data_IF_129054451178
#
_entry.id   IF_129054451178
#
_cell.length_a   1.000
_cell.length_b   1.000
_cell.length_c   1.000
_cell.angle_alpha   90.00
_cell.angle_beta   90.00
_cell.angle_gamma   90.00
#
_symmetry.space_group_name_H-M   'P 1'
#
loop_
_entity.id
_entity.type
_entity.pdbx_description
1 polymer ?
#
# COMPACT_ATOMS: atom_id res chain seq x y z
N UNK A 1 25.01 -60.02 10.75
CA UNK A 1 26.21 -59.64 9.90
C UNK A 1 26.06 -58.02 10.47
N UNK A 2 26.71 -57.93 11.39
CA UNK A 2 27.46 -56.46 11.46
C UNK A 2 28.33 -55.89 10.80
N UNK A 3 27.46 -54.43 10.42
CA UNK A 3 28.69 -53.84 10.01
C UNK A 3 29.27 -52.65 10.48
N UNK A 4 30.58 -52.17 10.90
CA UNK A 4 30.88 -51.07 11.48
C UNK A 4 30.80 -49.93 10.51
N UNK A 5 30.58 -48.97 11.02
CA UNK A 5 30.96 -47.68 10.07
C UNK A 5 31.37 -47.13 10.92
N UNK A 6 33.04 -46.39 10.55
CA UNK A 6 33.98 -45.79 10.98
C UNK A 6 33.63 -44.58 10.80
N UNK A 7 34.14 -43.25 11.86
CA UNK A 7 33.84 -42.02 11.87
C UNK A 7 34.30 -41.18 11.00
N UNK A 8 33.92 -39.82 10.29
CA UNK A 8 34.54 -38.96 9.98
C UNK A 8 34.11 -37.73 10.74
N UNK A 9 34.66 -36.71 10.73
CA UNK A 9 35.26 -36.11 11.26
C UNK A 9 34.12 -35.07 11.14
N UNK A 10 33.21 -34.39 11.86
CA UNK A 10 32.67 -33.03 11.85
C UNK A 10 33.66 -31.80 11.80
N UNK A 11 33.82 -31.54 10.85
CA UNK A 11 34.22 -29.85 10.87
C UNK A 11 32.72 -28.69 11.25
N UNK A 12 33.11 -28.36 12.30
CA UNK A 12 32.49 -26.96 12.30
C UNK A 12 32.26 -25.88 11.28
N UNK A 13 31.54 -25.70 10.28
CA UNK A 13 31.29 -24.77 9.38
C UNK A 13 30.39 -23.76 10.47
N UNK A 14 31.49 -22.34 10.90
CA UNK A 14 30.61 -21.09 11.60
C UNK A 14 29.86 -20.69 10.95
N UNK A 15 28.30 -20.84 11.06
CA UNK A 15 27.36 -19.57 10.42
C UNK A 15 27.53 -18.71 11.18
N UNK A 16 28.51 -18.05 10.55
CA UNK A 16 28.15 -16.42 10.58
C UNK A 16 26.82 -15.78 10.46
N UNK A 17 26.40 -16.00 9.41
CA UNK A 17 24.93 -15.47 9.03
C UNK A 17 23.53 -15.40 9.89
N UNK A 18 23.60 -16.38 10.95
CA UNK A 18 22.71 -16.32 11.68
C UNK A 18 22.14 -15.06 12.96
N UNK A 19 23.45 -14.67 13.15
CA UNK A 19 23.80 -13.55 14.19
C UNK A 19 23.49 -12.48 13.64
N UNK A 20 23.52 -12.27 12.60
CA UNK A 20 23.42 -10.49 12.26
C UNK A 20 21.98 -10.78 11.92
N UNK A 21 20.64 -11.52 11.37
CA UNK A 21 19.56 -11.70 11.30
C UNK A 21 18.61 -11.35 12.92
N UNK A 22 19.50 -11.94 13.64
CA UNK A 22 18.72 -11.96 14.80
C UNK A 22 19.49 -10.19 15.69
N UNK A 23 20.49 -9.96 15.14
CA UNK A 23 20.82 -8.35 16.06
C UNK A 23 19.90 -7.40 15.05
N UNK A 24 20.08 -7.86 13.76
CA UNK A 24 18.84 -6.66 13.09
C UNK A 24 16.87 -6.77 13.51
N UNK A 25 16.69 -8.25 13.90
CA UNK A 25 15.21 -8.19 14.58
C UNK A 25 15.29 -7.69 15.74
N UNK A 26 16.27 -8.07 16.68
CA UNK A 26 16.15 -6.97 17.85
C UNK A 26 16.67 -5.91 18.03
N UNK A 27 17.37 -5.02 17.28
CA UNK A 27 17.48 -4.12 16.99
C UNK A 27 16.21 -2.93 16.26
N UNK A 28 15.38 -3.60 15.24
CA UNK A 28 13.96 -3.17 14.86
C UNK A 28 12.98 -3.70 15.96
N UNK A 29 12.93 -4.70 17.09
CA UNK A 29 12.23 -4.92 18.26
C UNK A 29 12.20 -3.85 19.68
N UNK A 30 14.30 -3.32 19.73
CA UNK A 30 13.82 -2.42 20.66
C UNK A 30 13.74 -0.89 19.92
N UNK A 31 14.00 -0.53 18.80
CA UNK A 31 13.61 0.33 17.90
C UNK A 31 11.87 0.67 18.26
N UNK A 32 11.44 -0.21 18.27
CA UNK A 32 9.26 -0.54 18.66
C UNK A 32 9.33 -0.31 19.87
N UNK A 33 10.47 -0.74 20.83
CA UNK A 33 9.69 -0.39 22.46
C UNK A 33 10.55 0.93 22.46
N UNK A 34 11.38 1.38 22.02
CA UNK A 34 12.00 2.61 22.28
C UNK A 34 10.94 3.81 22.06
N UNK A 35 10.35 3.89 21.04
CA UNK A 35 9.06 4.46 20.52
C UNK A 35 7.59 4.50 21.23
N UNK A 36 7.87 3.23 22.38
CA UNK A 36 6.24 2.88 23.30
C UNK A 36 6.75 3.81 24.50
N UNK A 37 8.01 3.82 25.07
CA UNK A 37 8.20 4.24 25.90
C UNK A 37 8.59 6.06 26.26
N UNK A 38 8.29 6.70 25.22
CA UNK A 38 8.88 8.22 25.21
C UNK A 38 6.88 8.73 24.78
N UNK A 39 6.46 9.32 25.91
CA UNK A 39 5.56 9.54 26.06
C UNK A 39 4.93 11.17 25.46
N UNK A 40 5.28 11.01 24.33
CA UNK A 40 5.22 11.61 22.95
C UNK A 40 3.81 10.86 22.15
N UNK A 41 2.93 11.06 22.18
CA UNK A 41 1.63 10.49 21.46
C UNK A 41 2.23 10.65 19.87
N UNK A 42 2.99 9.77 19.22
CA UNK A 42 3.49 9.69 18.09
C UNK A 42 2.89 9.63 17.13
N UNK A 43 2.06 10.21 16.46
CA UNK A 43 1.22 9.91 15.22
C UNK A 43 1.75 8.94 14.56
N UNK A 44 1.01 7.89 14.56
CA UNK A 44 1.67 6.25 13.57
C UNK A 44 1.54 7.12 11.93
N UNK A 45 2.74 7.45 11.86
CA UNK A 45 2.64 7.54 10.27
C UNK A 45 1.53 7.08 9.19
N UNK A 46 1.69 5.60 9.32
CA UNK A 46 0.28 4.56 8.11
C UNK A 46 -0.69 5.36 9.05
N UNK A 47 -1.14 5.60 10.00
CA UNK A 47 -2.37 5.71 10.46
C UNK A 47 -2.93 7.12 9.90
N UNK A 48 -2.19 7.61 9.81
CA UNK A 48 -2.09 9.25 9.16
C UNK A 48 -2.47 9.20 7.58
N UNK A 49 -1.56 8.68 6.69
CA UNK A 49 -1.70 8.08 5.66
C UNK A 49 -2.76 7.72 5.31
N UNK A 50 -3.18 6.95 5.93
CA UNK A 50 -4.34 5.59 5.61
C UNK A 50 -5.41 6.85 6.18
N UNK A 51 -5.91 7.59 6.28
CA UNK A 51 -7.02 8.56 7.25
C UNK A 51 -6.84 9.74 6.12
N UNK A 52 -5.46 10.06 5.28
CA UNK A 52 -5.68 11.07 4.44
C UNK A 52 -6.37 10.93 3.15
N UNK A 53 -5.97 9.55 2.91
CA UNK A 53 -6.67 8.98 1.45
C UNK A 53 -8.02 8.42 1.57
N UNK A 54 -8.42 8.39 2.76
CA UNK A 54 -10.01 8.37 3.33
C UNK A 54 -10.90 9.23 2.74
N UNK A 55 -10.58 10.79 2.53
CA UNK A 55 -11.18 11.39 1.75
C UNK A 55 -11.90 10.96 -0.11
N UNK A 56 -12.61 10.99 -0.20
CA UNK A 56 -12.97 10.61 -1.72
C UNK A 56 -12.52 11.78 -2.85
N UNK A 57 -12.60 12.98 -2.98
CA UNK A 57 -12.00 13.96 -3.63
C UNK A 57 -10.64 13.45 -3.43
N UNK A 58 -9.85 13.22 -2.84
CA UNK A 58 -7.74 13.31 -2.70
C UNK A 58 -7.86 11.41 -3.59
N UNK A 59 -8.54 10.54 -3.05
CA UNK A 59 -8.66 9.46 -3.82
C UNK A 59 -8.83 9.06 -4.96
N UNK A 60 -10.08 9.96 -5.60
CA UNK A 60 -10.52 10.11 -6.89
C UNK A 60 -9.52 10.54 -7.94
N UNK A 61 -9.15 11.89 -7.15
CA UNK A 61 -7.92 12.67 -7.57
C UNK A 61 -6.83 12.04 -8.13
N UNK A 62 -6.09 10.97 -7.16
CA UNK A 62 -5.01 10.67 -7.60
C UNK A 62 -5.22 9.53 -8.68
N UNK A 63 -6.33 8.36 -8.25
CA UNK A 63 -5.87 7.30 -9.50
C UNK A 63 -7.24 7.74 -11.08
N UNK A 64 -7.58 9.33 -11.07
CA UNK A 64 -7.66 9.80 -11.79
C UNK A 64 -5.83 10.58 -12.88
N UNK A 65 -5.38 10.76 -11.64
CA UNK A 65 -4.19 11.41 -12.26
C UNK A 65 -3.21 9.89 -12.51
N UNK A 66 -3.25 9.11 -12.15
CA UNK A 66 -2.65 8.00 -12.73
C UNK A 66 -2.96 7.07 -13.69
N UNK A 67 -4.39 7.05 -13.76
CA UNK A 67 -4.77 6.16 -14.15
C UNK A 67 -5.08 6.93 -16.24
N UNK A 68 -5.18 7.83 -15.70
CA UNK A 68 -6.18 8.78 -16.89
C UNK A 68 -6.04 9.97 -17.41
N UNK A 69 -4.89 10.13 -16.39
CA UNK A 69 -3.86 11.64 -16.92
C UNK A 69 -4.18 12.67 -16.27
N UNK A 70 -4.77 12.74 -15.87
CA UNK A 70 -5.95 14.06 -14.63
C UNK A 70 -7.20 13.85 -15.37
N UNK A 71 -7.33 13.26 -16.46
CA UNK A 71 -9.10 13.37 -17.13
C UNK A 71 -9.88 12.81 -15.61
N UNK A 72 -11.12 13.12 -15.50
CA UNK A 72 -11.77 13.37 -14.23
C UNK A 72 -12.96 12.25 -14.72
N UNK A 73 -12.54 11.26 -15.21
CA UNK A 73 -13.10 9.73 -14.75
C UNK A 73 -13.68 9.08 -13.77
N UNK A 74 -13.12 8.90 -12.91
CA UNK A 74 -13.23 8.68 -11.39
C UNK A 74 -14.03 9.83 -11.00
N UNK A 75 -15.02 9.59 -10.11
CA UNK A 75 -15.82 11.15 -9.38
C UNK A 75 -15.79 10.26 -7.87
N UNK A 76 -15.77 11.51 -7.12
CA UNK A 76 -15.53 10.95 -5.30
C UNK A 76 -17.21 10.57 -4.84
N UNK A 77 -18.34 11.03 -5.73
CA UNK A 77 -19.76 10.49 -4.74
C UNK A 77 -19.71 9.40 -5.44
N UNK A 78 -19.14 8.81 -6.52
CA UNK A 78 -19.20 7.11 -7.16
C UNK A 78 -17.99 6.53 -5.94
N UNK A 79 -17.42 6.80 -5.47
CA UNK A 79 -16.84 5.94 -4.16
C UNK A 79 -17.31 5.78 -2.40
N UNK A 80 -17.45 4.36 -2.23
CA UNK A 80 -18.44 4.28 -0.79
C UNK A 80 -16.50 3.23 -0.36
N UNK A 81 -16.37 3.25 0.46
CA UNK A 81 -15.37 2.40 1.60
C UNK A 81 -15.54 1.02 1.53
N UNK A 82 -14.48 0.21 1.75
CA UNK A 82 -14.84 -1.18 1.88
C UNK A 82 -13.51 -1.57 2.77
N UNK A 83 -14.23 -2.58 3.55
CA UNK A 83 -13.07 -3.48 3.96
C UNK A 83 -11.88 -3.90 4.01
N UNK A 84 -10.32 -3.24 4.37
CA UNK A 84 -9.63 -3.50 3.75
C UNK A 84 -8.80 -4.44 4.01
N UNK A 85 -9.31 -4.98 5.69
CA UNK A 85 -8.82 -6.55 5.65
C UNK A 85 -9.21 -8.11 5.19
N UNK A 86 -8.62 -8.76 4.20
CA UNK A 86 -8.70 -9.53 3.64
C UNK A 86 -8.17 -10.54 4.48
N UNK A 87 -8.69 -11.49 4.91
CA UNK A 87 -8.11 -12.79 5.42
C UNK A 87 -8.39 -14.05 4.53
N UNK A 88 -7.28 -14.85 4.20
CA UNK A 88 -7.23 -15.98 3.22
C UNK A 88 -7.00 -16.99 4.63
N UNK A 89 -7.93 -18.14 4.64
CA UNK A 89 -7.44 -19.07 5.22
C UNK A 89 -7.26 -20.27 4.18
N UNK A 90 -6.26 -20.86 4.09
CA UNK A 90 -5.73 -22.13 2.98
C UNK A 90 -5.90 -23.08 4.01
N UNK A 91 -6.42 -23.46 4.06
CA UNK A 91 -6.41 -24.74 4.42
C UNK A 91 -5.97 -26.48 3.88
N UNK A 92 -4.59 -27.05 4.27
CA UNK A 92 -4.24 -28.30 3.76
C UNK A 92 -4.36 -28.81 4.68
N UNK A 93 -4.07 -30.67 4.62
CA UNK A 93 -4.36 -31.57 4.78
C UNK A 93 -3.67 -31.58 5.90
N UNK A 94 -2.12 -31.14 5.90
CA UNK A 94 -1.13 -31.20 7.29
C UNK A 94 -0.77 -29.92 8.02
N UNK A 95 -1.77 -28.70 7.30
CA UNK A 95 -1.39 -27.14 7.85
C UNK A 95 -2.44 -26.21 7.69
N UNK A 96 -2.94 -25.20 8.80
CA UNK A 96 -3.94 -23.78 8.49
C UNK A 96 -2.73 -22.47 8.27
N UNK A 97 -2.72 -22.46 6.97
CA UNK A 97 -2.27 -21.18 6.89
C UNK A 97 -3.05 -20.06 6.58
N UNK A 98 -2.92 -18.69 7.49
CA UNK A 98 -3.55 -17.46 7.06
C UNK A 98 -2.56 -16.51 6.32
N UNK A 99 -3.19 -16.05 5.06
CA UNK A 99 -2.51 -15.25 5.03
C UNK A 99 -4.03 -13.72 5.14
N UNK A 100 -3.26 -12.75 5.85
CA UNK A 100 -3.63 -11.85 6.47
C UNK A 100 -3.41 -10.87 4.96
N UNK A 101 -3.70 -10.39 3.69
CA UNK A 101 -3.84 -9.27 3.17
C UNK A 101 -4.64 -8.14 3.31
N UNK A 102 -4.02 -6.93 3.98
CA UNK A 102 -4.07 -5.61 4.01
C UNK A 102 -4.02 -4.75 3.30
N UNK A 103 -4.49 -3.92 2.86
CA UNK A 103 -3.99 -2.66 1.69
C UNK A 103 -4.57 -1.14 2.95
N UNK A 104 -3.90 -0.23 2.33
CA UNK A 104 -4.11 0.99 3.53
C UNK A 104 -5.36 1.45 3.26
N UNK A 105 -6.14 1.63 1.78
CA UNK A 105 -7.19 1.90 1.94
C UNK A 105 -8.04 1.22 0.21
N UNK A 106 -8.98 0.87 0.57
CA UNK A 106 -9.88 0.05 -0.29
C UNK A 106 -11.35 0.77 -0.55
N UNK A 107 -11.91 1.11 -1.70
CA UNK A 107 -13.24 1.83 -2.32
C UNK A 107 -13.69 1.13 -3.26
N UNK A 108 -14.86 0.47 -3.34
CA UNK A 108 -15.50 0.25 -4.70
C UNK A 108 -15.98 1.86 -5.31
N UNK A 109 -16.04 1.99 -6.41
CA UNK A 109 -16.71 2.45 -7.49
C UNK A 109 -17.98 2.27 -8.19
N UNK A 110 -18.93 3.04 -7.74
CA UNK A 110 -20.36 2.26 -8.67
C UNK A 110 -21.01 3.22 -9.36
N UNK A 111 -20.80 3.59 -10.26
CA UNK A 111 -21.34 4.20 -11.05
C UNK A 111 -22.20 3.77 -12.15
N UNK A 112 -23.41 4.02 -12.05
CA UNK A 112 -25.08 4.35 -12.35
C UNK A 112 -24.79 4.51 -14.33
N UNK A 113 -24.89 3.79 -15.24
CA UNK A 113 -25.29 3.95 -16.50
C UNK A 113 -26.55 3.67 -17.08
N UNK A 114 -26.34 4.07 -18.70
CA UNK A 114 -27.91 4.27 -18.87
C UNK A 114 -28.20 2.41 -19.36
N UNK A 115 -27.04 1.30 -19.25
CA UNK A 115 -27.01 -0.07 -19.71
C UNK A 115 -27.22 -1.02 -17.86
N UNK A 116 -26.46 -0.37 -17.28
CA UNK A 116 -26.34 -1.00 -15.88
C UNK A 116 -25.67 -0.38 -14.86
N UNK A 117 -24.78 -0.37 -13.81
CA UNK A 117 -24.32 -0.14 -12.62
C UNK A 117 -22.39 -0.60 -13.10
N UNK A 118 -21.72 0.27 -13.40
CA UNK A 118 -20.33 0.01 -13.41
C UNK A 118 -19.62 -0.09 -12.15
N UNK A 119 -18.83 -1.49 -11.88
CA UNK A 119 -18.74 -1.58 -10.78
C UNK A 119 -16.56 -1.73 -10.89
N UNK A 120 -16.05 -0.91 -10.07
CA UNK A 120 -14.79 -1.27 -9.99
C UNK A 120 -13.74 -1.09 -8.35
N UNK A 121 -13.48 -2.17 -8.14
CA UNK A 121 -12.92 -1.92 -6.42
C UNK A 121 -11.26 -1.27 -6.94
N UNK A 122 -11.30 -0.22 -6.30
CA UNK A 122 -9.86 0.50 -5.77
C UNK A 122 -8.72 -0.04 -4.86
N UNK A 123 -8.04 -0.04 -4.49
CA UNK A 123 -6.46 -0.20 -4.14
C UNK A 123 -5.62 1.09 -3.58
N UNK A 124 -5.43 1.30 -2.63
CA UNK A 124 -3.93 2.11 -2.37
C UNK A 124 -3.26 1.77 -1.22
N UNK A 125 -1.85 1.28 -1.37
CA UNK A 125 -0.62 0.99 -0.84
C UNK A 125 0.35 1.97 -0.98
N UNK A 126 0.36 2.54 0.51
CA UNK A 126 1.65 3.33 0.65
C UNK A 126 2.98 2.43 1.21
N UNK A 127 3.97 3.20 0.99
CA UNK A 127 5.25 2.46 0.99
C UNK A 127 6.38 3.17 1.27
N UNK A 128 6.69 3.56 2.85
CA UNK A 128 8.09 4.09 3.01
C UNK A 128 9.09 3.25 2.56
N UNK A 129 9.66 1.93 2.51
CA UNK A 129 10.75 1.49 1.66
C UNK A 129 10.65 0.62 0.89
N UNK A 130 11.66 0.15 -0.03
CA UNK A 130 11.30 -0.75 -1.54
C UNK A 130 11.15 -2.01 -1.02
N UNK A 131 10.01 -2.33 -1.27
CA UNK A 131 9.97 -3.84 -1.41
C UNK A 131 9.63 -4.48 -2.55
N UNK A 132 11.26 -5.34 -2.47
CA UNK A 132 12.03 -5.86 -3.89
C UNK A 132 10.33 -7.12 -4.11
N UNK A 133 9.30 -7.35 -3.73
CA UNK A 133 8.86 -8.83 -3.68
C UNK A 133 7.28 -7.89 -3.88
N UNK A 134 7.10 -6.32 -4.24
CA UNK A 134 6.09 -5.31 -4.74
C UNK A 134 4.88 -6.24 -5.44
N UNK A 135 5.56 -6.48 -6.67
CA UNK A 135 4.99 -7.36 -7.82
C UNK A 135 3.88 -8.29 -7.51
N UNK A 136 4.46 -9.25 -6.41
CA UNK A 136 3.66 -10.65 -6.09
C UNK A 136 2.70 -10.23 -4.75
N UNK A 137 3.35 -9.21 -4.14
CA UNK A 137 2.28 -8.59 -2.87
C UNK A 137 1.02 -7.75 -3.51
N UNK A 138 1.35 -7.19 -4.39
CA UNK A 138 -0.41 -6.48 -4.99
C UNK A 138 -0.59 -7.45 -5.76
N UNK A 139 -0.22 -8.59 -6.44
CA UNK A 139 -1.22 -10.13 -7.50
C UNK A 139 -1.63 -10.28 -5.60
N UNK A 140 -0.98 -10.86 -4.43
CA UNK A 140 -1.94 -11.27 -3.44
C UNK A 140 -2.68 -10.62 -2.84
N UNK A 141 -3.17 -9.37 -2.81
CA UNK A 141 -4.31 -8.64 -2.66
C UNK A 141 -5.19 -8.51 -3.51
N UNK A 142 -5.08 -8.59 -4.78
CA UNK A 142 -6.09 -8.33 -5.81
C UNK A 142 -6.65 -10.42 -5.98
N UNK A 143 -5.52 -11.02 -5.71
CA UNK A 143 -5.94 -12.39 -5.58
C UNK A 143 -7.05 -12.80 -4.47
N UNK A 144 -6.81 -12.16 -3.45
CA UNK A 144 -7.66 -12.44 -2.12
C UNK A 144 -9.10 -11.49 -2.46
N UNK A 145 -9.15 -10.21 -3.10
CA UNK A 145 -10.34 -9.65 -3.51
C UNK A 145 -10.67 -10.57 -4.53
N UNK A 146 -10.67 -11.15 -5.17
CA UNK A 146 -11.34 -12.13 -6.11
C UNK A 146 -11.55 -12.99 -5.89
N UNK A 147 -10.93 -13.57 -5.30
CA UNK A 147 -11.03 -14.84 -4.45
C UNK A 147 -12.24 -14.43 -3.30
N UNK A 148 -12.47 -13.91 -2.37
CA UNK A 148 -13.71 -13.11 -1.72
C UNK A 148 -14.76 -13.53 -2.40
N UNK A 149 -14.46 -12.83 -3.72
CA UNK A 149 -16.11 -12.51 -4.73
C UNK A 149 -16.31 -13.58 -4.93
N UNK A 150 -15.59 -14.89 -5.58
CA UNK A 150 -15.35 -16.11 -5.77
C UNK A 150 -16.65 -16.74 -4.63
N UNK A 151 -16.06 -17.33 -3.32
CA UNK A 151 -16.29 -17.81 -2.41
C UNK A 151 -17.85 -16.87 -1.76
N UNK A 152 -17.75 -15.65 -2.21
CA UNK A 152 -19.26 -15.19 -1.83
C UNK A 152 -20.48 -15.58 -2.88
N UNK A 153 -19.98 -15.30 -4.11
CA UNK A 153 -20.75 -16.32 -5.22
C UNK A 153 -21.19 -17.82 -5.16
N UNK A 154 -19.94 -18.63 -4.70
CA UNK A 154 -20.02 -20.51 -4.68
C UNK A 154 -20.98 -20.08 -3.29
N UNK A 155 -21.14 -19.80 -2.52
CA UNK A 155 -21.57 -19.80 -0.90
C UNK A 155 -23.35 -19.34 -1.68
N UNK A 156 -23.62 -18.39 -2.42
CA UNK A 156 -24.99 -17.99 -2.79
C UNK A 156 -25.49 -19.27 -4.18
N UNK A 157 -24.19 -20.10 -4.52
CA UNK A 157 -25.15 -20.90 -5.47
C UNK A 157 -25.37 -22.21 -4.74
N UNK A 158 -24.88 -22.64 -3.85
CA UNK A 158 -25.04 -23.92 -2.83
C UNK A 158 -26.71 -23.83 -2.71
N UNK A 159 -27.02 -22.55 -2.44
CA UNK A 159 -28.32 -22.43 -1.85
C UNK A 159 -29.48 -22.17 -3.31
N UNK A 160 -28.90 -21.93 -4.21
CA UNK A 160 -29.73 -22.04 -5.46
C UNK A 160 -30.32 -23.43 -6.19
N UNK A 161 -31.57 -23.54 -6.92
CA UNK A 161 -32.06 -24.74 -7.43
C UNK A 161 -31.94 -24.59 -9.13
N UNK A 162 -31.72 -25.40 -9.32
CA UNK A 162 -32.13 -25.33 -11.18
C UNK A 162 -30.37 -25.14 -11.66
N UNK A 163 -29.13 -25.36 -11.07
CA UNK A 163 -27.38 -25.62 -11.56
C UNK A 163 -27.79 -26.42 -12.48
N UNK A 164 -27.04 -26.35 -13.51
CA UNK A 164 -26.51 -27.14 -14.35
C UNK A 164 -25.36 -27.78 -13.35
N UNK A 165 -24.83 -28.95 -13.63
CA UNK A 165 -23.77 -29.99 -13.00
C UNK A 165 -22.39 -28.79 -12.78
N UNK A 166 -21.79 -28.57 -14.04
CA UNK A 166 -20.79 -27.83 -14.19
C UNK A 166 -21.08 -26.41 -13.34
N UNK A 167 -21.90 -25.81 -13.28
CA UNK A 167 -22.22 -24.60 -12.24
C UNK A 167 -21.90 -24.77 -10.68
N UNK A 168 -22.98 -25.98 -10.46
CA UNK A 168 -23.17 -26.25 -9.31
C UNK A 168 -21.73 -26.80 -8.72
N UNK A 169 -20.46 -27.54 -9.64
CA UNK A 169 -19.86 -27.72 -9.19
C UNK A 169 -18.44 -26.92 -9.16
N UNK A 170 -18.97 -25.84 -10.48
CA UNK A 170 -17.37 -24.72 -10.05
C UNK A 170 -17.85 -23.68 -9.00
N UNK A 171 -19.10 -23.91 -8.85
CA UNK A 171 -19.81 -22.27 -7.86
C UNK A 171 -19.98 -21.56 -8.24
N UNK A 172 -20.00 -21.47 -9.38
CA UNK A 172 -20.74 -19.94 -10.66
C UNK A 172 -21.18 -20.20 -12.07
N UNK A 173 -22.35 -19.32 -11.71
CA UNK A 173 -22.61 -19.64 -13.37
C UNK A 173 -21.82 -19.03 -14.42
N UNK A 174 -22.18 -19.43 -15.84
CA UNK A 174 -21.45 -18.99 -17.10
C UNK A 174 -21.61 -17.08 -17.38
N UNK A 175 -22.68 -16.98 -16.60
CA UNK A 175 -22.71 -15.52 -16.43
C UNK A 175 -22.54 -14.56 -15.54
N UNK A 176 -21.59 -14.97 -14.50
CA UNK A 176 -21.10 -14.41 -13.41
C UNK A 176 -19.92 -13.69 -13.60
N UNK A 177 -19.70 -12.61 -13.29
CA UNK A 177 -18.73 -12.07 -13.52
C UNK A 177 -17.72 -11.19 -12.25
N UNK A 178 -16.85 -10.99 -12.14
CA UNK A 178 -15.93 -10.41 -11.24
C UNK A 178 -16.12 -9.06 -11.76
N UNK A 179 -16.06 -8.33 -10.27
CA UNK A 179 -15.43 -6.65 -10.50
C UNK A 179 -14.00 -6.68 -10.59
N UNK A 180 -13.58 -5.92 -11.26
CA UNK A 180 -12.38 -5.45 -11.52
C UNK A 180 -11.88 -5.03 -10.32
N UNK A 181 -10.38 -5.45 -10.00
CA UNK A 181 -9.59 -4.36 -8.75
C UNK A 181 -8.27 -4.14 -9.64
N UNK A 182 -8.12 -2.72 -8.95
CA UNK A 182 -6.71 -2.01 -9.48
C UNK A 182 -6.75 -1.31 -8.38
N UNK A 183 -5.05 -1.80 -8.11
CA UNK A 183 -4.14 -0.94 -6.81
C UNK A 183 -2.86 -0.32 -7.21
N UNK A 184 -2.90 0.78 -6.93
CA UNK A 184 -2.00 1.86 -7.12
C UNK A 184 -0.95 1.50 -5.62
N UNK A 185 0.05 1.94 -5.70
CA UNK A 185 1.24 2.06 -4.90
C UNK A 185 1.87 3.02 -4.87
N UNK A 186 1.94 3.76 -3.74
CA UNK A 186 2.24 5.08 -3.76
C UNK A 186 3.80 4.82 -2.44
N UNK A 187 4.58 4.87 -3.17
CA UNK A 187 6.43 4.93 -2.49
C UNK A 187 6.96 6.11 -2.57
N UNK A 188 7.07 7.01 -1.06
CA UNK A 188 6.88 7.63 -0.45
C UNK A 188 8.70 7.70 0.10
N UNK A 189 9.40 6.83 -0.37
CA UNK A 189 10.82 6.66 0.29
C UNK A 189 12.07 7.60 -0.43
N UNK A 190 12.86 7.86 0.46
CA UNK A 190 14.05 8.60 0.04
C UNK A 190 15.27 8.51 -1.11
N UNK A 191 14.93 6.96 -1.41
CA UNK A 191 15.54 6.60 -2.45
C UNK A 191 14.99 6.28 -3.72
N UNK A 192 15.46 6.40 -4.89
CA UNK A 192 14.72 6.00 -6.06
C UNK A 192 14.22 4.62 -5.47
N UNK A 193 13.14 3.88 -6.61
CA UNK A 193 12.94 2.61 -6.29
C UNK A 193 13.68 1.99 -7.55
N UNK A 194 14.27 1.03 -7.10
CA UNK A 194 14.91 0.29 -7.62
C UNK A 194 14.71 -1.27 -8.10
N UNK A 195 13.43 -1.76 -7.23
CA UNK A 195 13.02 -2.75 -7.17
C UNK A 195 11.64 -3.26 -8.59
N UNK A 196 11.77 -4.41 -8.63
CA UNK A 196 10.49 -5.35 -9.84
C UNK A 196 9.61 -4.19 -10.00
N UNK A 197 8.92 -3.54 -10.65
CA UNK A 197 7.52 -3.39 -11.19
C UNK A 197 6.37 -4.42 -11.72
N UNK A 198 7.35 -5.42 -12.08
CA UNK A 198 6.20 -6.60 -12.63
C UNK A 198 6.45 -7.67 -11.95
N UNK A 199 6.08 -8.80 -12.57
CA UNK A 199 6.07 -10.68 -12.01
C UNK A 199 7.32 -10.82 -13.05
N UNK A 200 7.29 -10.51 -14.08
CA UNK A 200 8.54 -10.64 -14.74
C UNK A 200 9.78 -10.36 -14.33
N UNK A 201 9.89 -9.25 -13.73
CA UNK A 201 10.91 -8.52 -13.36
C UNK A 201 11.51 -8.96 -12.42
N UNK A 202 10.85 -10.14 -11.47
CA UNK A 202 11.15 -10.81 -10.33
C UNK A 202 11.62 -12.34 -10.51
N UNK A 203 11.56 -12.49 -12.10
CA UNK A 203 11.56 -13.98 -12.58
C UNK A 203 12.30 -14.14 -13.10
N UNK A 204 13.37 -15.50 -12.98
CA UNK A 204 14.22 -15.71 -14.38
C UNK A 204 13.56 -16.49 -15.26
N UNK A 205 13.02 -15.62 -16.49
CA UNK A 205 12.29 -16.63 -17.56
C UNK A 205 13.22 -16.81 -18.11
N UNK A 206 13.44 -18.04 -19.07
CA UNK A 206 14.19 -18.53 -20.06
C UNK A 206 13.54 -17.69 -21.61
N UNK A 207 13.92 -17.46 -22.46
CA UNK A 207 13.69 -16.64 -23.16
C UNK A 207 12.51 -16.80 -24.23
N UNK A 208 12.83 -18.82 -24.58
CA UNK A 208 11.53 -19.53 -25.18
C UNK A 208 10.51 -19.72 -24.35
N UNK A 209 10.44 -19.25 -22.62
CA UNK A 209 8.94 -19.63 -22.27
C UNK A 209 8.44 -17.87 -22.22
N UNK A 210 8.95 -17.16 -22.94
CA UNK A 210 8.60 -16.03 -21.98
C UNK A 210 7.50 -15.91 -22.52
N UNK A 211 6.86 -15.67 -23.55
CA UNK A 211 5.71 -15.87 -23.97
C UNK A 211 4.04 -16.25 -23.43
N UNK A 212 4.27 -17.55 -22.94
CA UNK A 212 3.76 -18.52 -21.72
C UNK A 212 3.89 -18.41 -20.50
N UNK A 213 4.74 -17.64 -19.84
CA UNK A 213 4.35 -16.76 -18.49
C UNK A 213 3.77 -15.34 -18.57
N UNK A 214 2.36 -15.48 -18.00
CA UNK A 214 2.13 -14.18 -17.42
C UNK A 214 2.71 -13.21 -16.73
N UNK A 215 2.53 -11.83 -17.16
CA UNK A 215 3.11 -10.58 -16.15
C UNK A 215 2.11 -10.19 -15.44
N UNK A 216 2.26 -9.78 -14.57
CA UNK A 216 1.39 -8.96 -13.54
C UNK A 216 2.11 -7.74 -12.83
N UNK A 217 1.98 -6.12 -13.36
CA UNK A 217 2.77 -4.83 -13.69
C UNK A 217 1.69 -4.19 -12.31
N UNK A 218 2.23 -3.57 -11.63
CA UNK A 218 1.64 -2.60 -10.52
C UNK A 218 2.04 -1.34 -11.09
N UNK A 219 0.80 -0.46 -10.61
CA UNK A 219 0.66 1.28 -11.14
C UNK A 219 1.61 1.66 -9.88
N UNK A 220 3.02 1.80 -10.02
CA UNK A 220 3.77 2.65 -9.00
C UNK A 220 3.70 4.10 -9.57
N UNK A 221 3.61 5.34 -8.19
CA UNK A 221 4.26 6.41 -8.05
C UNK A 221 4.84 6.11 -7.15
N UNK A 222 5.83 7.21 -7.90
CA UNK A 222 7.05 7.47 -7.08
C UNK A 222 7.08 8.85 -6.11
N UNK A 223 6.58 9.53 -5.09
CA UNK A 223 5.69 10.64 -4.50
C UNK A 223 7.00 11.41 -4.25
N UNK A 224 8.27 11.45 -4.84
CA UNK A 224 9.29 12.34 -5.34
C UNK A 224 9.76 12.80 -6.46
N UNK A 225 8.94 12.44 -7.84
CA UNK A 225 8.55 12.69 -8.50
C UNK A 225 7.61 13.46 -9.11
N UNK A 226 7.10 14.79 -9.25
CA UNK A 226 5.82 15.23 -9.05
C UNK A 226 5.77 15.05 -10.80
N UNK A 227 5.28 14.25 -10.98
CA UNK A 227 5.17 14.32 -12.72
C UNK A 227 3.50 13.89 -13.17
N UNK A 228 2.69 14.07 -11.91
CA UNK A 228 1.04 13.64 -12.20
C UNK A 228 0.27 15.07 -12.66
N UNK A 229 -0.87 14.91 -13.22
CA UNK A 229 -2.09 15.93 -13.40
C UNK A 229 -2.59 15.97 -12.61
N UNK A 230 -2.51 16.51 -11.73
CA UNK A 230 -3.32 16.77 -10.25
C UNK A 230 -4.13 17.79 -10.11
N UNK A 231 -5.66 17.52 -9.68
CA UNK A 231 -6.62 18.61 -9.97
C UNK A 231 -7.02 19.19 -8.25
N UNK A 232 -6.93 18.08 -7.36
CA UNK A 232 -7.17 18.49 -6.20
C UNK A 232 -5.99 19.19 -5.51
N UNK A 233 -6.42 20.60 -4.99
CA UNK A 233 -5.63 21.07 -4.09
C UNK A 233 -4.51 20.68 -3.07
N UNK A 234 -5.30 19.96 -1.92
CA UNK A 234 -4.24 19.56 -0.81
C UNK A 234 -3.76 17.74 -1.54
N UNK A 235 -3.89 17.62 -2.56
CA UNK A 235 -2.93 15.79 -3.40
C UNK A 235 -1.96 17.22 -4.05
N UNK A 236 -1.99 18.32 -4.92
CA UNK A 236 -1.14 19.21 -5.15
C UNK A 236 -0.21 19.33 -4.42
N UNK A 237 -0.08 19.94 -2.74
CA UNK A 237 0.18 20.32 -1.90
C UNK A 237 1.13 18.93 -1.50
N UNK A 238 0.10 17.89 -1.13
CA UNK A 238 1.09 16.76 -0.56
C UNK A 238 2.50 16.34 -1.70
N UNK A 239 2.42 16.14 -3.22
CA UNK A 239 3.03 15.88 -3.27
C UNK A 239 3.81 17.03 -4.21
N UNK A 240 4.11 18.12 -4.21
CA UNK A 240 4.80 18.96 -4.42
C UNK A 240 5.93 19.09 -3.11
N UNK A 241 5.29 19.37 -1.29
CA UNK A 241 5.99 18.77 -0.87
C UNK A 241 6.61 17.91 -0.46
N UNK A 242 6.08 16.89 -1.30
CA UNK A 242 7.10 15.76 -0.48
C UNK A 242 7.93 15.47 -1.86
N UNK A 243 8.06 15.91 -2.86
CA UNK A 243 9.18 16.30 -4.13
C UNK A 243 10.40 17.22 -3.34
N UNK A 244 9.88 18.28 -2.64
CA UNK A 244 10.72 19.54 -1.89
C UNK A 244 11.42 17.96 -1.01
N UNK A 245 11.04 17.38 -0.22
CA UNK A 245 11.59 16.80 0.97
C UNK A 245 12.15 16.19 0.30
N UNK A 246 12.06 14.68 -0.44
CA UNK A 246 13.02 13.98 -0.84
C UNK A 246 13.37 14.05 -2.20
N UNK A 247 13.56 15.58 -2.72
CA UNK A 247 14.84 15.43 -3.84
C UNK A 247 16.09 15.46 -3.35
N UNK A 248 16.72 14.69 -4.40
CA UNK A 248 18.15 14.47 -3.76
C UNK A 248 19.13 15.63 -4.07
N UNK A 249 18.92 17.11 -4.71
CA UNK A 249 19.44 18.38 -4.84
C UNK A 249 19.41 18.91 -3.73
N UNK A 250 20.42 19.57 -2.67
CA UNK A 250 20.68 20.09 -2.02
C UNK A 250 20.84 19.74 -0.21
N UNK A 251 21.67 20.27 0.23
CA UNK A 251 21.68 19.80 1.98
C UNK A 251 20.08 19.64 2.35
N UNK A 252 19.86 19.25 3.55
CA UNK A 252 18.88 18.42 4.56
C UNK A 252 18.04 19.97 5.25
N UNK A 253 19.08 21.21 5.07
CA UNK A 253 18.27 21.96 5.75
C UNK A 253 17.75 23.01 5.21
N UNK A 254 18.28 23.08 3.67
CA UNK A 254 17.36 23.91 2.43
C UNK A 254 15.98 23.44 2.13
N UNK A 255 16.33 22.11 2.09
CA UNK A 255 14.74 21.43 1.71
C UNK A 255 13.65 21.49 2.58
N UNK A 256 13.99 21.91 4.02
CA UNK A 256 13.37 21.71 5.34
C UNK A 256 12.83 23.22 5.06
N UNK A 257 13.82 24.38 5.25
CA UNK A 257 13.37 25.49 4.82
C UNK A 257 12.35 25.95 3.67
N UNK A 258 12.91 25.51 2.68
CA UNK A 258 11.46 25.41 1.36
C UNK A 258 10.49 24.77 1.53
N UNK A 259 10.52 23.92 2.37
CA UNK A 259 9.13 23.29 2.70
C UNK A 259 8.26 23.98 3.79
N UNK A 260 8.99 24.97 4.44
CA UNK A 260 8.20 25.57 5.65
C UNK A 260 8.02 27.26 4.31
N UNK A 261 8.60 27.69 3.49
CA UNK A 261 8.09 28.63 2.74
C UNK A 261 6.98 28.21 2.14
N UNK A 262 6.79 27.05 1.21
CA UNK A 262 5.94 26.54 0.25
C UNK A 262 4.40 26.71 1.25
N UNK A 263 4.42 25.83 2.75
CA UNK A 263 3.59 25.29 3.22
C UNK A 263 3.23 26.99 3.47
N UNK A 264 3.55 28.13 4.28
CA UNK A 264 3.40 29.51 4.33
C UNK A 264 3.24 30.35 3.25
N UNK A 265 3.23 30.19 2.14
CA UNK A 265 2.84 30.51 0.57
C UNK A 265 1.85 30.43 0.28
N UNK A 266 1.35 29.21 0.16
CA UNK A 266 0.33 28.11 -0.23
C UNK A 266 -0.89 27.89 0.99
N UNK A 267 -0.86 28.10 1.79
CA UNK A 267 -1.39 28.07 2.80
C UNK A 267 -2.02 27.02 3.05
N UNK A 268 -1.22 26.03 3.32
CA UNK A 268 -1.56 24.90 3.10
C UNK A 268 -2.25 23.94 4.18
N UNK A 269 -3.25 23.09 3.49
CA UNK A 269 -4.29 22.20 4.76
C UNK A 269 -3.58 21.46 5.55
N UNK A 270 -3.92 21.67 6.89
CA UNK A 270 -2.89 21.03 8.00
C UNK A 270 -3.26 19.79 8.12
N UNK A 271 -4.57 18.96 7.38
CA UNK A 271 -4.11 17.36 7.13
C UNK A 271 -2.91 17.19 6.22
N UNK A 272 -2.59 18.07 4.94
CA UNK A 272 -1.62 17.54 4.61
C UNK A 272 -0.25 17.75 4.95
N UNK A 273 -0.12 18.90 6.02
CA UNK A 273 0.80 18.73 6.92
C UNK A 273 1.20 18.05 7.81
N UNK A 274 0.34 17.36 8.14
CA UNK A 274 0.48 15.86 8.61
C UNK A 274 0.66 14.84 8.42
N UNK A 275 0.01 14.67 7.01
CA UNK A 275 0.69 13.56 6.62
C UNK A 275 1.97 13.70 5.44
N UNK A 276 2.04 14.55 5.48
CA UNK A 276 3.71 14.88 5.30
C UNK A 276 4.58 14.47 6.42
N UNK A 277 4.92 15.35 7.78
CA UNK A 277 5.49 14.86 9.35
C UNK A 277 5.22 13.69 8.77
N UNK A 278 4.36 13.03 8.93
CA UNK A 278 3.74 11.35 9.07
C UNK A 278 4.92 10.45 7.90
N UNK A 279 4.75 11.06 6.91
CA UNK A 279 5.46 10.14 6.13
C UNK A 279 6.84 10.63 6.14
N UNK A 280 7.83 11.30 6.78
CA UNK A 280 9.04 11.82 6.93
C UNK A 280 9.47 11.12 8.15
N UNK A 281 8.57 10.42 8.84
CA UNK A 281 8.93 9.37 9.76
C UNK A 281 9.65 10.05 11.19
N UNK A 282 8.98 10.97 11.46
CA UNK A 282 10.09 11.88 12.76
C UNK A 282 10.67 12.57 12.05
N UNK A 283 11.55 12.91 10.81
CA UNK A 283 12.63 13.68 10.54
C UNK A 283 12.00 15.06 10.17
N UNK A 284 10.91 15.14 9.97
CA UNK A 284 10.54 16.35 10.08
C UNK A 284 9.37 16.59 10.95
N UNK A 285 9.32 17.60 12.59
CA UNK A 285 8.11 17.83 13.09
C UNK A 285 7.04 18.83 12.78
N UNK A 286 5.88 18.46 12.53
CA UNK A 286 4.50 18.92 12.35
C UNK A 286 5.02 20.61 12.66
N UNK A 287 5.25 20.31 13.90
CA UNK A 287 5.05 21.99 14.59
C UNK A 287 6.33 23.17 13.88
N UNK A 288 7.29 22.19 13.19
CA UNK A 288 8.10 23.11 12.53
C UNK A 288 7.78 23.71 10.50
N UNK A 289 6.75 22.88 10.42
CA UNK A 289 6.10 23.20 9.34
C UNK A 289 5.13 23.69 9.30
N UNK A 290 4.18 23.94 10.36
CA UNK A 290 3.02 24.90 10.41
C UNK A 290 3.50 26.59 10.72
N UNK A 291 5.00 26.71 11.11
CA UNK A 291 5.53 27.85 11.81
C UNK A 291 5.16 28.23 12.96
N UNK A 292 5.82 29.70 14.14
CA UNK A 292 5.44 30.13 15.02
C UNK A 292 3.96 30.48 15.48
N UNK A 293 3.48 31.36 14.90
CA UNK A 293 2.27 32.06 14.87
C UNK A 293 0.75 31.08 15.23
N UNK A 294 0.91 29.16 14.59
CA UNK A 294 -0.68 28.70 15.06
C UNK A 294 -0.56 27.63 15.96
N UNK A 295 0.61 27.64 16.69
CA UNK A 295 1.52 26.89 18.12
C UNK A 295 -0.01 26.80 19.00
N UNK A 296 -1.00 27.81 18.84
CA UNK A 296 -2.06 27.82 20.26
C UNK A 296 -3.12 27.18 19.49
N UNK A 297 -3.53 26.28 18.43
CA UNK A 297 -4.28 25.64 18.24
C UNK A 297 -4.00 24.11 18.03
N UNK A 298 -3.06 23.79 18.36
CA UNK A 298 -2.72 22.54 17.90
C UNK A 298 -3.38 21.64 19.15
N UNK A 299 -3.66 22.62 20.09
CA UNK A 299 -4.58 21.92 21.57
C UNK A 299 -5.23 21.17 21.22
N UNK A 300 -6.65 21.80 20.54
CA UNK A 300 -7.72 21.40 20.23
C UNK A 300 -8.04 19.85 19.17
N UNK A 301 -6.80 19.45 18.57
CA UNK A 301 -7.21 18.14 17.56
C UNK A 301 -6.63 17.42 18.27
N UNK A 302 -5.88 17.49 19.59
CA UNK A 302 -5.49 16.06 20.40
C UNK A 302 -7.08 15.39 20.73
N UNK A 303 -7.94 16.63 20.85
CA UNK A 303 -8.85 15.65 21.78
C UNK A 303 -10.06 15.02 20.80
N UNK A 304 -9.51 15.24 19.75
CA UNK A 304 -10.69 15.08 18.64
C UNK A 304 -10.84 13.13 17.58
N UNK A 305 -9.43 13.21 18.23
CA UNK A 305 -8.69 11.39 18.17
C UNK A 305 -8.80 10.56 18.96
N UNK A 306 -9.44 10.08 20.16
CA UNK A 306 -9.70 9.83 21.01
C UNK A 306 -10.64 8.31 20.61
#
# INVERSE_FOLDING_TARGET
IKLRVQGLHKNPVKTASAKSDETIFLKYQVYRKEQLYMGKKVLKADTVVKNYWRNNEQFADIFNAVLFNGNKVIKPEELEDMDTEESLVLEHKEYIQSIVAARDNVKIRKKSTTYDAEFVILGLEGQECIHYAMPLRVMGYDYSTYKKQYDDNAAKRKKEKGLTEDEYLSGMKKTDKFIPVITIVIYYGEKPWDGAVSLHGMLNIPKAMETFVNDYKIHLVEAGKNNLVLHNVNNQDLFNLLEILLSRSGRTDGKKEKAIDYTRKHKVDKAVIMTVAGTMNGKIDYNELIGEGEKGMVSVFQETWN
#
